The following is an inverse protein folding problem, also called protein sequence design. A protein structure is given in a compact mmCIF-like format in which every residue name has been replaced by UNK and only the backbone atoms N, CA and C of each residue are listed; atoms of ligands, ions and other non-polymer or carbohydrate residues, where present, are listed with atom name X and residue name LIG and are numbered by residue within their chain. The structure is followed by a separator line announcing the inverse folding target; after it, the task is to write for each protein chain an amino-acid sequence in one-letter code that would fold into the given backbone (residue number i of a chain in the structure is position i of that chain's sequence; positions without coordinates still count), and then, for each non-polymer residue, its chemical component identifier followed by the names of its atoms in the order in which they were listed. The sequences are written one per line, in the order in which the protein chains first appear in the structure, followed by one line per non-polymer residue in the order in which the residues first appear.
data_IF_296173484091
#
_entry.id   IF_296173484091
#
_cell.length_a   1.000
_cell.length_b   1.000
_cell.length_c   1.000
_cell.angle_alpha   90.00
_cell.angle_beta   90.00
_cell.angle_gamma   90.00
#
_symmetry.space_group_name_H-M   'P 1'
#
loop_
_entity.id
_entity.type
_entity.pdbx_description
1 polymer ?
#
# COMPACT_ATOMS: atom_id res chain seq x y z
N UNK A 1 -0.62 -13.06 5.75
CA UNK A 1 -1.66 -12.45 6.35
C UNK A 1 -2.04 -10.97 5.56
N UNK A 2 -1.13 -9.61 5.91
CA UNK A 2 -1.20 -8.24 5.56
C UNK A 2 -1.68 -8.56 4.07
N UNK A 3 -0.97 -9.44 3.14
CA UNK A 3 -1.48 -9.58 1.81
C UNK A 3 -3.47 -9.89 1.38
N UNK A 4 -3.61 -11.01 2.54
CA UNK A 4 -4.88 -11.67 2.70
C UNK A 4 -5.95 -10.09 2.95
N UNK A 5 -5.59 -9.43 3.34
CA UNK A 5 -6.48 -7.75 3.75
C UNK A 5 -6.69 -7.30 2.83
N UNK A 6 -4.89 -6.96 2.17
CA UNK A 6 -5.05 -6.01 0.66
C UNK A 6 -5.66 -6.22 -0.18
N UNK A 7 -6.00 -7.93 0.03
CA UNK A 7 -6.64 -8.15 -1.75
C UNK A 7 -8.44 -7.63 -1.06
N UNK A 8 -8.80 -7.95 0.25
CA UNK A 8 -10.16 -8.10 0.29
C UNK A 8 -10.57 -6.32 0.22
N UNK A 9 -9.59 -5.59 0.40
CA UNK A 9 -10.30 -3.84 0.84
C UNK A 9 -9.83 -3.64 -0.95
N UNK A 10 -8.99 -4.55 -1.51
CA UNK A 10 -9.10 -4.19 -3.05
C UNK A 10 -10.12 -4.23 -4.26
N UNK A 11 -10.99 -5.13 -3.50
CA UNK A 11 -12.32 -6.15 -3.76
C UNK A 11 -12.11 -7.03 -5.09
N UNK A 12 -10.67 -7.99 -4.48
CA UNK A 12 -10.09 -8.95 -5.21
C UNK A 12 -11.23 -10.42 -5.59
N UNK A 13 -12.70 -10.23 -5.34
CA UNK A 13 -13.23 -11.28 -5.05
C UNK A 13 -13.03 -12.90 -5.82
N UNK A 14 -12.68 -12.99 -6.31
CA UNK A 14 -12.30 -14.08 -7.17
C UNK A 14 -11.37 -14.80 -6.40
N UNK A 15 -10.19 -14.15 -5.31
CA UNK A 15 -9.61 -15.09 -4.96
C UNK A 15 -10.02 -15.44 -3.31
N UNK A 16 -10.87 -15.25 -2.91
CA UNK A 16 -12.25 -15.30 -2.00
C UNK A 16 -13.74 -16.85 -2.18
N UNK A 17 -13.97 -16.79 -3.49
CA UNK A 17 -15.00 -17.56 -3.94
C UNK A 17 -14.55 -18.84 -3.15
N UNK A 18 -15.75 -19.61 -2.11
CA UNK A 18 -16.17 -20.65 -1.39
C UNK A 18 -15.08 -20.05 0.17
N UNK A 19 -14.70 -19.29 0.25
CA UNK A 19 -14.16 -18.97 1.63
C UNK A 19 -15.19 -17.89 2.34
N UNK A 20 -15.20 -17.83 4.00
CA UNK A 20 -16.39 -17.76 4.77
C UNK A 20 -16.81 -16.15 4.48
N UNK A 21 -15.85 -15.10 4.17
CA UNK A 21 -15.47 -13.99 3.70
C UNK A 21 -16.43 -13.69 2.52
N UNK A 22 -16.66 -14.62 1.64
CA UNK A 22 -17.08 -14.11 0.31
C UNK A 22 -18.53 -13.46 0.35
N UNK A 23 -19.27 -14.25 1.10
CA UNK A 23 -20.97 -13.77 1.31
C UNK A 23 -21.11 -12.77 1.99
N UNK A 24 -20.00 -12.04 3.29
CA UNK A 24 -20.29 -11.48 4.29
C UNK A 24 -19.31 -10.06 3.95
N UNK A 25 -18.87 -9.55 2.28
CA UNK A 25 -17.86 -8.48 2.21
C UNK A 25 -19.11 -8.26 0.82
N UNK A 26 -19.22 -6.89 1.01
CA UNK A 26 -19.50 -6.02 0.22
C UNK A 26 -18.71 -6.05 -1.10
N UNK A 27 -18.30 -6.14 -1.97
CA UNK A 27 -17.01 -6.91 -3.25
C UNK A 27 -17.45 -5.00 -3.90
N UNK A 28 -17.94 -4.57 -4.14
CA UNK A 28 -18.80 -3.22 -5.06
C UNK A 28 -17.12 -2.28 -4.72
N UNK A 29 -17.29 -2.17 -3.18
CA UNK A 29 -16.37 -1.35 -2.21
C UNK A 29 -15.28 -2.03 -2.35
N UNK A 30 -14.15 -0.87 -3.10
CA UNK A 30 -13.22 -0.79 -3.42
C UNK A 30 -12.51 0.13 -2.97
N UNK A 31 -11.15 0.10 -1.97
CA UNK A 31 -10.20 1.02 -1.33
C UNK A 31 -8.71 0.46 -2.05
N UNK A 32 -8.21 1.98 -2.35
CA UNK A 32 -7.00 1.87 -2.41
C UNK A 32 -6.33 1.54 -1.06
N UNK A 33 -5.45 0.29 -1.43
CA UNK A 33 -4.60 -0.01 -0.34
C UNK A 33 -3.14 0.20 -0.57
N UNK A 34 -2.88 1.05 0.36
CA UNK A 34 -0.95 1.18 -0.11
C UNK A 34 -0.54 0.66 1.62
N UNK A 35 0.45 -0.53 0.83
CA UNK A 35 1.39 -1.34 1.28
C UNK A 35 2.85 -0.92 1.98
N UNK A 36 3.37 -0.49 2.66
CA UNK A 36 4.55 0.24 3.24
C UNK A 36 4.99 -1.01 3.81
N UNK A 37 6.06 -1.81 3.31
CA UNK A 37 7.36 -2.27 3.70
C UNK A 37 8.09 -2.59 3.81
N UNK A 38 8.64 -1.99 5.20
CA UNK A 38 10.30 -2.54 5.31
C UNK A 38 10.73 -3.33 5.60
N UNK A 39 10.59 -4.87 5.63
CA UNK A 39 11.28 -6.08 6.02
C UNK A 39 12.18 -6.51 4.43
N UNK A 40 11.82 -5.91 3.62
CA UNK A 40 12.21 -6.09 2.34
C UNK A 40 13.78 -5.62 2.20
N UNK A 41 14.34 -7.00 2.01
CA UNK A 41 16.09 -6.29 1.61
C UNK A 41 17.19 -6.24 2.89
N UNK A 42 18.76 -6.02 2.90
CA UNK A 42 19.24 -5.71 3.65
C UNK A 42 19.77 -4.10 3.63
N UNK A 43 18.68 -3.85 4.77
CA UNK A 43 18.87 -2.06 5.18
C UNK A 43 20.46 -1.76 5.59
N UNK A 44 21.57 -0.79 5.27
CA UNK A 44 22.78 -1.32 5.60
C UNK A 44 22.70 0.30 6.30
N UNK A 45 21.73 1.27 6.08
CA UNK A 45 22.13 2.78 6.86
C UNK A 45 21.01 2.95 6.55
N UNK A 46 20.65 4.56 7.14
CA UNK A 46 19.81 5.56 7.30
C UNK A 46 19.71 5.79 5.89
N UNK A 47 20.51 6.07 4.91
CA UNK A 47 20.04 6.52 3.28
C UNK A 47 19.57 6.05 2.79
N UNK A 48 19.84 4.29 2.74
CA UNK A 48 19.56 3.36 1.89
C UNK A 48 17.79 3.13 2.58
N UNK A 49 17.33 3.47 4.06
CA UNK A 49 15.66 3.41 4.39
C UNK A 49 15.01 4.71 3.35
N UNK A 50 15.57 6.15 3.65
CA UNK A 50 15.61 7.04 3.06
C UNK A 50 15.30 6.66 1.45
N UNK A 51 16.29 6.71 1.16
CA UNK A 51 15.61 6.18 -0.20
C UNK A 51 14.59 4.57 -0.79
N UNK A 52 14.32 3.78 -0.13
CA UNK A 52 13.30 2.64 -0.04
C UNK A 52 12.18 3.56 0.51
N UNK A 53 11.88 4.38 1.14
CA UNK A 53 10.75 5.39 1.39
C UNK A 53 10.05 5.92 0.19
N UNK A 54 11.07 7.05 -0.04
CA UNK A 54 10.70 8.02 -1.02
C UNK A 54 10.50 7.04 -2.43
N UNK A 55 11.13 5.61 -2.77
CA UNK A 55 10.63 4.54 -3.43
C UNK A 55 9.37 4.21 -3.86
N UNK A 56 8.94 4.04 -2.51
CA UNK A 56 7.54 3.80 -1.65
C UNK A 56 6.23 4.96 -2.27
N UNK A 57 6.75 6.15 -1.84
CA UNK A 57 6.02 7.24 -1.73
C UNK A 57 5.76 7.28 -3.95
N UNK A 58 6.85 7.04 -4.37
CA UNK A 58 6.97 7.51 -5.93
C UNK A 58 5.83 6.62 -6.29
N UNK A 59 6.02 5.24 -6.37
CA UNK A 59 5.07 4.35 -6.41
C UNK A 59 3.61 4.57 -6.13
N UNK A 60 3.31 4.59 -4.72
CA UNK A 60 2.26 5.09 -4.24
C UNK A 60 1.11 6.32 -5.11
N UNK A 61 1.76 7.27 -5.03
CA UNK A 61 1.46 8.80 -5.97
C UNK A 61 1.14 8.33 -7.44
N UNK A 62 1.79 7.48 -8.46
CA UNK A 62 1.28 6.76 -9.36
C UNK A 62 0.56 5.71 -9.44
N UNK A 63 0.24 5.11 -8.15
CA UNK A 63 -0.84 3.87 -8.56
C UNK A 63 -2.17 4.84 -8.16
N UNK A 64 -1.75 5.73 -7.07
CA UNK A 64 -2.99 6.90 -6.82
C UNK A 64 -3.25 7.94 -7.89
N UNK A 65 -2.76 8.20 -8.83
CA UNK A 65 -2.41 9.36 -9.65
C UNK A 65 -2.83 11.09 -8.86
N UNK A 66 -1.94 11.11 -7.83
CA UNK A 66 -1.49 11.86 -6.83
C UNK A 66 -0.25 12.66 -6.89
N UNK A 67 -0.56 13.74 -6.85
CA UNK A 67 1.42 14.47 -6.38
C UNK A 67 1.30 14.50 -4.96
N UNK A 68 2.49 14.96 -4.80
CA UNK A 68 2.98 15.76 -3.59
C UNK A 68 4.20 16.85 -3.48
N UNK A 69 3.73 17.48 -2.61
CA UNK A 69 4.06 19.12 -2.32
C UNK A 69 5.40 19.09 -1.60
N UNK A 70 5.55 18.36 -0.91
CA UNK A 70 6.48 18.21 0.35
C UNK A 70 7.78 16.95 0.07
N UNK A 71 8.33 17.83 0.16
CA UNK A 71 10.00 17.39 -0.28
C UNK A 71 10.64 16.40 0.50
N UNK A 72 10.43 16.24 2.10
CA UNK A 72 10.82 15.29 3.37
C UNK A 72 9.48 14.46 3.50
N UNK A 73 10.56 13.27 4.07
CA UNK A 73 9.72 11.86 4.33
C UNK A 73 8.52 12.04 5.34
N UNK A 74 8.77 13.06 6.22
CA UNK A 74 7.84 13.55 7.24
C UNK A 74 6.67 14.07 6.30
N UNK A 75 6.85 15.01 5.70
CA UNK A 75 5.84 16.07 5.26
C UNK A 75 5.07 15.25 4.06
N UNK A 76 5.47 14.30 3.23
CA UNK A 76 4.92 13.22 2.39
C UNK A 76 3.86 11.94 2.82
N UNK A 77 4.13 11.69 4.06
CA UNK A 77 3.53 11.11 4.96
C UNK A 77 2.31 11.52 5.47
N UNK A 78 2.16 12.81 5.02
CA UNK A 78 0.71 13.74 5.63
C UNK A 78 0.41 14.25 4.61
N UNK A 79 0.55 13.99 3.01
CA UNK A 79 -0.15 14.39 1.69
C UNK A 79 -0.59 12.81 0.99
N UNK A 80 -0.33 11.39 1.45
CA UNK A 80 -0.87 10.42 1.03
C UNK A 80 -2.16 9.96 2.40
#
# INVERSE_FOLDING_TARGET
FIDTLKEIFEGNQKLFEGLYIHDQWDWSRKFPVIKIDFAGGVLKNRQELDQKINGIFLKTAQSLGVDYELKDIQGRFGEI
#
